data_IF_981532340947
#
_entry.id   IF_981532340947
#
_cell.length_a   1.000
_cell.length_b   1.000
_cell.length_c   1.000
_cell.angle_alpha   90.00
_cell.angle_beta   90.00
_cell.angle_gamma   90.00
#
_symmetry.space_group_name_H-M   'P 1'
#
loop_
_entity.id
_entity.type
_entity.pdbx_description
1 polymer ?
#
# COMPACT_ATOMS: atom_id res chain seq x y z
N UNK A 1 -10.60 16.83 -6.15
CA UNK A 1 -11.13 15.68 -7.27
C UNK A 1 -12.51 16.64 -7.82
N UNK A 2 -12.54 16.68 -8.97
CA UNK A 2 -14.31 16.72 -9.41
C UNK A 2 -15.07 15.78 -8.26
N UNK A 3 -16.18 16.63 -7.90
CA UNK A 3 -17.16 16.42 -7.09
C UNK A 3 -17.68 14.78 -8.08
N UNK A 4 -18.22 15.03 -8.63
CA UNK A 4 -18.63 13.74 -9.62
C UNK A 4 -17.97 12.23 -9.61
N UNK A 5 -16.57 12.41 -9.28
CA UNK A 5 -15.40 10.85 -9.55
C UNK A 5 -15.61 10.70 -8.34
N UNK A 6 -15.68 11.55 -7.30
CA UNK A 6 -15.61 10.94 -5.92
C UNK A 6 -17.41 10.17 -5.85
N UNK A 7 -18.10 10.26 -5.80
CA UNK A 7 -19.78 9.71 -5.92
C UNK A 7 -19.42 8.42 -6.66
N UNK A 8 -18.93 8.41 -8.34
CA UNK A 8 -19.05 7.44 -8.98
C UNK A 8 -18.21 6.25 -8.01
N UNK A 9 -16.77 6.66 -7.21
CA UNK A 9 -16.07 6.04 -6.65
C UNK A 9 -16.52 5.02 -5.20
N UNK A 10 -17.87 5.96 -4.62
CA UNK A 10 -17.97 5.46 -3.55
C UNK A 10 -19.34 4.09 -3.62
N UNK A 11 -19.97 4.85 -5.15
CA UNK A 11 -21.18 4.03 -5.77
C UNK A 11 -20.61 3.08 -6.00
N UNK A 12 -19.81 2.55 -6.92
CA UNK A 12 -18.58 1.43 -7.12
C UNK A 12 -18.30 0.37 -5.81
N UNK A 13 -17.93 1.18 -5.16
CA UNK A 13 -17.47 0.46 -3.81
C UNK A 13 -18.82 -0.09 -2.69
N UNK A 14 -19.38 0.66 -2.94
CA UNK A 14 -20.71 0.36 -2.32
C UNK A 14 -21.68 -1.11 -3.30
N UNK A 15 -21.74 -0.80 -4.44
CA UNK A 15 -21.79 -1.97 -5.03
C UNK A 15 -20.87 -3.29 -4.94
N UNK A 16 -20.00 -3.06 -4.67
CA UNK A 16 -18.55 -4.41 -4.43
C UNK A 16 -18.80 -4.96 -2.84
N UNK A 17 -19.45 -3.91 -2.05
CA UNK A 17 -19.77 -4.64 -0.77
C UNK A 17 -21.00 -5.61 -0.59
N UNK A 18 -22.17 -4.78 -1.52
CA UNK A 18 -23.54 -5.18 -1.56
C UNK A 18 -23.14 -6.90 -2.13
N UNK A 19 -21.99 -6.83 -3.20
CA UNK A 19 -22.36 -8.18 -3.94
C UNK A 19 -21.44 -9.40 -3.22
N UNK A 20 -20.47 -9.30 -1.98
CA UNK A 20 -19.57 -9.55 -1.20
C UNK A 20 -20.40 -9.78 0.24
N UNK A 21 -21.19 -9.37 0.47
CA UNK A 21 -21.69 -8.86 1.56
C UNK A 21 -20.90 -8.34 2.82
N UNK A 22 -20.23 -7.58 2.60
CA UNK A 22 -19.17 -6.92 3.52
C UNK A 22 -19.67 -5.92 4.17
N UNK A 23 -19.70 -5.77 5.81
CA UNK A 23 -20.29 -4.69 6.25
C UNK A 23 -19.27 -3.57 6.55
N UNK A 24 -19.74 -2.14 6.29
CA UNK A 24 -19.49 -0.73 5.59
C UNK A 24 -18.59 -0.70 7.25
N UNK A 25 -19.21 -1.10 8.72
CA UNK A 25 -18.88 -1.09 9.98
C UNK A 25 -17.01 -1.49 10.39
N UNK A 26 -17.09 -2.88 9.51
CA UNK A 26 -15.81 -3.23 9.35
C UNK A 26 -15.20 -2.51 8.99
N UNK A 27 -14.82 -2.20 7.77
CA UNK A 27 -13.76 -1.18 7.40
C UNK A 27 -13.98 0.04 8.00
N UNK A 28 -14.76 0.58 8.34
CA UNK A 28 -14.79 1.85 9.70
C UNK A 28 -13.62 1.41 10.88
N UNK A 29 -14.28 0.64 11.33
CA UNK A 29 -13.29 0.27 12.33
C UNK A 29 -11.85 -0.01 12.14
N UNK A 30 -11.50 -0.66 11.07
CA UNK A 30 -10.12 -0.87 10.53
C UNK A 30 -9.15 0.58 10.41
N UNK A 31 -10.02 1.20 9.79
CA UNK A 31 -9.69 2.86 9.59
C UNK A 31 -9.63 3.86 10.69
N UNK A 32 -10.74 3.59 11.70
CA UNK A 32 -10.59 4.46 13.06
C UNK A 32 -9.05 3.30 13.91
N UNK A 33 -9.33 2.43 13.77
CA UNK A 33 -8.27 1.70 14.75
C UNK A 33 -6.51 2.34 14.44
N UNK A 34 -6.26 1.69 12.76
CA UNK A 34 -4.98 2.43 12.33
C UNK A 34 -4.87 4.20 12.37
N UNK A 35 -5.58 4.90 12.39
CA UNK A 35 -5.89 6.15 12.21
C UNK A 35 -5.43 6.52 13.84
N UNK A 36 -5.88 5.99 14.73
CA UNK A 36 -5.02 6.10 15.97
C UNK A 36 -3.83 5.55 16.41
N UNK A 37 -3.30 4.32 15.51
CA UNK A 37 -1.90 4.30 15.84
C UNK A 37 -1.18 5.04 15.30
N UNK A 38 -2.04 5.56 14.03
CA UNK A 38 -0.55 6.56 13.36
C UNK A 38 -0.73 7.74 13.92
N UNK A 39 -1.47 8.32 14.94
CA UNK A 39 -1.48 9.17 15.64
C UNK A 39 -0.52 9.45 16.68
N UNK A 40 0.07 8.49 17.27
CA UNK A 40 0.93 8.24 18.03
C UNK A 40 2.16 8.68 17.22
N UNK A 41 3.14 9.39 17.89
CA UNK A 41 4.61 9.83 17.42
C UNK A 41 5.66 8.84 16.55
N UNK A 42 5.70 7.93 17.93
CA UNK A 42 6.17 6.52 16.93
C UNK A 42 5.58 5.77 16.59
N UNK A 43 4.77 5.20 15.56
CA UNK A 43 3.92 4.37 15.33
C UNK A 43 4.24 2.81 15.57
N UNK A 44 3.96 1.89 15.65
CA UNK A 44 4.34 -0.03 16.42
C UNK A 44 6.15 0.92 16.59
N UNK A 45 6.60 2.30 17.41
CA UNK A 45 7.90 2.20 17.69
C UNK A 45 8.81 2.65 16.89
N UNK A 46 8.68 2.59 15.13
CA UNK A 46 9.44 2.94 14.64
C UNK A 46 9.07 4.48 14.16
N UNK A 47 10.87 5.09 14.59
CA UNK A 47 10.80 6.39 13.66
C UNK A 47 10.44 6.51 12.53
N UNK A 48 10.64 5.99 11.42
CA UNK A 48 10.18 6.10 10.52
C UNK A 48 9.19 6.32 10.13
N UNK A 49 8.37 6.03 10.60
CA UNK A 49 6.64 6.06 10.77
C UNK A 49 5.79 7.20 11.31
N UNK A 50 7.06 8.02 12.05
CA UNK A 50 6.62 8.78 12.29
C UNK A 50 5.67 10.24 11.07
N UNK A 51 5.16 11.05 11.88
CA UNK A 51 3.86 12.52 10.69
C UNK A 51 4.84 13.07 9.75
N UNK A 52 6.19 13.04 10.41
CA UNK A 52 6.97 13.92 9.26
C UNK A 52 7.50 13.04 8.56
N UNK A 53 7.67 11.55 8.69
CA UNK A 53 8.23 10.86 7.80
C UNK A 53 7.29 10.14 6.82
N UNK A 54 6.34 10.47 7.20
CA UNK A 54 5.12 10.00 6.03
C UNK A 54 5.05 10.91 4.96
N UNK A 55 4.90 12.07 5.76
CA UNK A 55 4.51 13.09 4.89
C UNK A 55 5.81 13.27 3.56
N UNK A 56 7.01 13.10 4.16
CA UNK A 56 7.83 12.82 3.14
C UNK A 56 8.02 11.53 2.47
N UNK A 57 7.72 10.72 2.89
CA UNK A 57 7.32 9.30 1.88
C UNK A 57 6.56 9.73 0.72
N UNK A 58 5.02 10.34 1.39
CA UNK A 58 3.84 10.31 0.30
C UNK A 58 4.90 12.10 -0.77
N UNK A 59 5.34 12.04 -0.48
CA UNK A 59 6.26 13.65 -1.41
C UNK A 59 6.99 12.68 -2.56
N UNK A 60 7.85 11.79 -1.67
CA UNK A 60 8.65 11.47 -2.21
C UNK A 60 8.01 10.34 -3.29
N UNK A 61 6.96 9.40 -2.89
CA UNK A 61 5.99 9.05 -4.20
C UNK A 61 5.77 9.16 -5.25
N UNK A 62 5.00 10.46 -4.82
CA UNK A 62 4.26 11.83 -5.92
C UNK A 62 5.55 12.26 -6.46
N UNK A 63 6.54 12.89 -6.69
CA UNK A 63 7.61 12.57 -7.51
C UNK A 63 8.54 12.05 -8.34
N UNK A 64 8.06 10.40 -7.37
CA UNK A 64 8.80 9.54 -8.63
C UNK A 64 7.77 8.86 -9.49
N UNK A 65 6.75 9.32 -8.97
CA UNK A 65 5.45 9.03 -10.41
C UNK A 65 5.39 9.69 -11.47
N UNK A 66 5.33 11.48 -10.64
CA UNK A 66 5.49 12.56 -11.63
C UNK A 66 6.52 12.66 -12.55
N UNK A 67 8.20 11.88 -12.16
CA UNK A 67 9.23 12.00 -13.09
C UNK A 67 9.11 10.63 -14.17
N UNK A 68 8.23 9.61 -13.92
CA UNK A 68 8.45 8.33 -14.56
C UNK A 68 7.42 8.59 -15.73
N UNK A 69 8.13 8.10 -16.67
CA UNK A 69 7.71 7.45 -18.24
C UNK A 69 6.14 6.78 -18.60
N UNK A 70 6.32 6.15 -17.03
CA UNK A 70 5.19 4.51 -17.07
C UNK A 70 5.72 3.87 -15.45
N UNK A 71 4.03 3.59 -15.38
CA UNK A 71 4.02 2.96 -14.17
C UNK A 71 3.58 1.62 -14.69
N UNK A 72 4.24 0.76 -13.78
CA UNK A 72 4.15 -0.66 -13.54
C UNK A 72 4.06 -0.95 -12.16
N UNK A 73 2.33 -1.70 -11.68
CA UNK A 73 1.98 -2.23 -11.10
C UNK A 73 2.23 -4.13 -11.15
N UNK A 74 2.69 -4.21 -9.77
CA UNK A 74 3.14 -6.07 -9.93
C UNK A 74 1.65 -6.61 -8.85
N UNK A 75 1.31 -7.48 -9.78
CA UNK A 75 -0.16 -7.94 -8.68
C UNK A 75 0.94 -9.60 -8.42
N UNK A 76 -0.47 -10.29 -7.19
CA UNK A 76 0.24 -11.40 -6.44
C UNK A 76 0.56 -12.86 -7.60
N UNK A 77 0.15 -12.63 -8.95
CA UNK A 77 0.28 -13.93 -9.90
C UNK A 77 1.79 -13.58 -10.85
N UNK A 78 2.22 -12.46 -10.53
CA UNK A 78 4.06 -12.17 -11.24
C UNK A 78 4.64 -12.91 -10.86
N UNK A 79 5.45 -13.87 -11.91
CA UNK A 79 6.85 -14.66 -11.74
C UNK A 79 7.78 -13.69 -11.65
N UNK A 80 8.90 -13.75 -10.95
CA UNK A 80 10.12 -13.00 -11.02
C UNK A 80 10.61 -12.90 -12.31
N UNK A 81 10.60 -14.26 -13.36
CA UNK A 81 11.08 -13.74 -14.79
C UNK A 81 10.63 -13.06 -15.32
N UNK A 82 9.34 -13.09 -15.19
CA UNK A 82 8.69 -12.14 -16.02
C UNK A 82 9.19 -10.30 -16.27
N UNK A 83 9.58 -10.31 -14.72
CA UNK A 83 9.88 -8.97 -14.67
C UNK A 83 11.38 -8.42 -14.67
N UNK A 84 12.05 -9.78 -14.71
CA UNK A 84 13.62 -9.83 -15.61
C UNK A 84 13.35 -9.73 -17.25
N UNK A 85 12.52 -9.80 -17.76
CA UNK A 85 12.30 -9.53 -19.11
C UNK A 85 11.18 -8.23 -19.53
N UNK A 86 11.18 -7.32 -18.65
CA UNK A 86 10.69 -6.05 -18.99
C UNK A 86 11.98 -4.68 -19.23
N UNK A 87 11.46 -4.16 -19.79
CA UNK A 87 12.66 -2.75 -19.58
C UNK A 87 11.25 -1.60 -19.12
N UNK A 88 12.47 -1.55 -17.91
CA UNK A 88 11.96 -1.02 -16.53
C UNK A 88 12.75 0.34 -16.17
N UNK A 89 13.08 1.08 -17.70
CA UNK A 89 13.96 2.10 -17.58
C UNK A 89 12.79 3.37 -17.17
N UNK A 90 13.35 4.21 -16.39
CA UNK A 90 12.20 5.13 -15.97
C UNK A 90 10.96 4.91 -15.32
N UNK A 91 11.14 3.84 -15.01
CA UNK A 91 9.22 3.15 -14.43
C UNK A 91 9.35 3.26 -12.80
N UNK A 92 8.35 4.15 -12.75
CA UNK A 92 7.68 3.84 -11.03
C UNK A 92 7.20 2.59 -10.71
N UNK A 93 7.49 1.77 -9.58
CA UNK A 93 6.94 0.35 -9.64
C UNK A 93 6.39 -0.05 -8.47
N UNK A 94 5.19 -0.50 -8.28
CA UNK A 94 4.04 -0.77 -7.49
C UNK A 94 3.82 -1.98 -7.24
N UNK A 95 4.53 -2.48 -6.26
CA UNK A 95 4.23 -4.07 -5.92
C UNK A 95 2.84 -3.73 -4.34
N UNK A 96 1.84 -4.43 -4.88
CA UNK A 96 0.25 -4.86 -4.24
C UNK A 96 0.70 -6.24 -3.56
N UNK A 97 0.98 -6.13 -2.18
CA UNK A 97 1.18 -6.68 -1.12
C UNK A 97 2.03 -8.11 -1.03
N UNK A 98 1.97 -8.98 -0.97
CA UNK A 98 2.76 -10.10 -0.95
C UNK A 98 3.34 -10.28 -2.18
N UNK A 99 3.19 -9.98 -3.69
CA UNK A 99 3.79 -9.61 -5.15
C UNK A 99 5.33 -9.11 -4.74
N UNK A 100 5.77 -8.17 -3.51
CA UNK A 100 6.70 -7.65 -3.42
C UNK A 100 7.73 -8.92 -2.97
N UNK A 101 7.22 -9.91 -3.05
CA UNK A 101 8.07 -11.37 -3.13
C UNK A 101 9.08 -11.72 -4.84
N UNK A 102 8.04 -11.30 -5.50
CA UNK A 102 8.86 -11.54 -6.86
C UNK A 102 9.96 -10.50 -6.93
N UNK A 103 9.89 -9.45 -6.69
CA UNK A 103 10.46 -8.09 -6.68
C UNK A 103 12.25 -8.49 -6.25
N UNK A 104 13.46 -8.78 -7.50
CA UNK A 104 14.63 -8.67 -6.89
C UNK A 104 15.53 -7.89 -6.46
N UNK A 105 15.08 -6.55 -6.52
CA UNK A 105 15.97 -5.65 -6.31
C UNK A 105 14.40 -4.25 -5.79
N UNK A 106 14.42 -4.02 -4.18
CA UNK A 106 13.91 -3.51 -3.43
C UNK A 106 13.73 -1.90 -3.97
N UNK A 107 14.67 -1.89 -4.21
CA UNK A 107 15.82 0.09 -4.77
C UNK A 107 15.17 0.35 -5.44
N UNK A 108 14.35 -0.70 -6.61
CA UNK A 108 13.60 -0.08 -7.98
C UNK A 108 12.26 0.16 -7.56
N UNK A 109 11.97 -0.44 -6.20
CA UNK A 109 10.36 0.22 -5.97
C UNK A 109 10.34 1.47 -5.40
N UNK A 110 9.33 1.96 -6.30
CA UNK A 110 8.35 3.46 -5.47
C UNK A 110 7.73 3.52 -4.20
N UNK A 111 7.07 2.38 -4.21
CA UNK A 111 6.21 1.68 -2.84
C UNK A 111 5.48 0.78 -3.06
N UNK A 112 5.27 0.03 -1.69
CA UNK A 112 4.06 -1.62 -1.44
C UNK A 112 2.97 -0.58 -1.29
N UNK A 113 1.87 -1.22 -1.72
CA UNK A 113 0.58 -1.06 -1.42
C UNK A 113 0.35 -2.33 -0.82
N UNK A 114 -0.37 -2.30 0.86
CA UNK A 114 -0.47 -3.29 1.66
C UNK A 114 -1.57 -3.52 2.07
N UNK A 115 -1.81 -4.49 3.35
CA UNK A 115 -2.85 -4.12 4.06
C UNK A 115 -2.45 -5.29 5.05
N UNK A 116 -1.07 -5.57 4.89
CA UNK A 116 -0.28 -6.19 5.85
C UNK A 116 -0.29 -7.52 6.19
N UNK A 117 -0.70 -8.08 5.33
CA UNK A 117 -1.39 -10.07 5.34
C UNK A 117 -0.22 -10.46 4.62
N UNK A 118 0.76 -10.11 3.75
CA UNK A 118 1.71 -10.60 2.90
C UNK A 118 2.62 -11.58 3.73
N UNK A 119 2.79 -11.28 4.84
CA UNK A 119 3.45 -12.67 5.52
C UNK A 119 4.99 -12.35 5.60
N UNK A 120 5.87 -13.45 5.57
CA UNK A 120 7.62 -12.75 5.28
C UNK A 120 7.90 -11.85 4.43
N UNK A 121 7.20 -11.74 3.15
CA UNK A 121 7.75 -10.88 1.93
C UNK A 121 8.22 -9.53 2.26
N UNK A 122 6.58 -9.18 3.46
CA UNK A 122 6.19 -7.76 3.55
C UNK A 122 7.12 -7.40 5.29
N UNK A 123 7.11 -8.26 6.09
CA UNK A 123 8.03 -8.02 7.15
C UNK A 123 10.26 -7.80 6.93
N UNK A 124 10.29 -8.63 5.66
CA UNK A 124 11.15 -8.18 4.86
C UNK A 124 11.25 -6.78 4.14
N UNK A 125 10.59 -6.60 3.44
CA UNK A 125 10.85 -5.24 2.95
C UNK A 125 10.08 -4.11 3.95
N UNK A 126 9.55 -4.25 5.01
CA UNK A 126 9.32 -3.49 6.13
C UNK A 126 10.90 -2.66 6.75
N UNK A 127 11.43 -4.39 7.12
CA UNK A 127 12.96 -4.15 7.55
C UNK A 127 14.15 -3.36 6.69
N UNK A 128 13.58 -3.58 5.42
CA UNK A 128 14.66 -2.92 4.43
C UNK A 128 14.25 -1.19 4.19
N UNK A 129 13.39 -0.86 5.15
CA UNK A 129 12.58 0.46 5.28
C UNK A 129 12.09 0.80 3.88
N UNK A 130 11.66 0.07 3.36
CA UNK A 130 10.54 -0.13 2.09
C UNK A 130 9.41 1.41 2.10
N UNK A 131 9.13 2.06 1.30
CA UNK A 131 7.81 2.93 1.61
C UNK A 131 6.68 2.22 1.32
N UNK A 132 5.90 2.23 2.18
CA UNK A 132 4.14 1.34 2.28
C UNK A 132 3.11 2.89 2.06
N UNK A 133 2.25 1.98 1.38
CA UNK A 133 1.20 2.87 1.43
C UNK A 133 0.17 1.69 1.77
N UNK A 134 -0.45 1.84 3.19
CA UNK A 134 -1.06 0.63 4.04
C UNK A 134 -2.61 1.39 3.51
N UNK A 135 -3.32 0.12 3.33
CA UNK A 135 -4.51 0.16 2.87
C UNK A 135 -5.31 -0.84 4.48
N UNK A 136 -6.49 -0.24 5.15
CA UNK A 136 -7.12 -0.43 6.30
C UNK A 136 -8.29 -0.81 5.86
N UNK A 137 -8.75 -2.11 5.94
CA UNK A 137 -10.32 -3.10 5.37
C UNK A 137 -11.22 -3.83 6.41
N UNK A 138 -11.94 -4.35 6.38
CA UNK A 138 -12.48 -4.73 7.60
C UNK A 138 -11.96 -6.22 8.08
N UNK A 139 -10.86 -6.70 7.37
CA UNK A 139 -10.51 -8.02 7.90
C UNK A 139 -9.13 -7.70 8.47
N UNK A 140 -8.30 -6.75 7.92
CA UNK A 140 -7.32 -6.63 8.69
C UNK A 140 -6.74 -5.68 9.76
N UNK A 141 -8.10 -5.56 10.45
CA UNK A 141 -7.60 -4.43 11.81
C UNK A 141 -7.01 -5.29 12.80
N UNK A 142 -6.96 -6.87 12.85
CA UNK A 142 -5.71 -7.56 13.56
C UNK A 142 -4.17 -7.42 13.41
N UNK A 143 -4.32 -7.18 11.81
CA UNK A 143 -2.92 -7.15 11.20
C UNK A 143 -1.78 -5.53 11.56
N UNK A 144 -2.99 -4.90 11.05
CA UNK A 144 -2.74 -2.92 11.54
C UNK A 144 -2.63 -3.46 13.22
N UNK A 145 -3.05 -3.56 13.80
CA UNK A 145 -2.63 -3.43 15.74
C UNK A 145 -1.33 -4.50 15.67
N UNK A 146 -1.12 -5.39 14.90
CA UNK A 146 0.17 -6.17 15.06
C UNK A 146 1.48 -5.51 14.68
N UNK A 147 1.39 -4.39 13.73
CA UNK A 147 2.62 -4.15 13.44
C UNK A 147 3.27 -2.64 13.36
#
# INVERSE_FOLDING_TARGET
>A
MPEGRLQRLIGFQDSVRTSFNWDYSDDLDSAIAMSEVFNQNTPYGLDSWNIDSRDRCLQEICEQLRNSDKVVIIGAAVEKKELENLELDNAAMIAADGSVGAVLDFERLTCIVSDLDGGKHIDLAASKNQRFIIHAHGDNLSSCLLY
#
